data_IF_462945130583
#
_entry.id   IF_462945130583
#
_cell.length_a   1.000
_cell.length_b   1.000
_cell.length_c   1.000
_cell.angle_alpha   90.00
_cell.angle_beta   90.00
_cell.angle_gamma   90.00
#
_symmetry.space_group_name_H-M   'P 1'
#
loop_
_entity.id
_entity.type
_entity.pdbx_description
1 polymer ?
#
# COMPACT_ATOMS: atom_id res chain seq x y z
N UNK A 1 12.87 -1.96 -12.85
CA UNK A 1 12.76 -0.71 -12.82
C UNK A 1 11.22 -1.41 -12.57
N UNK A 2 10.12 -0.71 -11.38
CA UNK A 2 9.08 -1.04 -11.21
C UNK A 2 8.13 0.01 -11.79
N UNK A 3 6.47 -0.24 -11.44
CA UNK A 3 5.53 0.63 -11.68
C UNK A 3 4.66 1.19 -10.65
N UNK A 4 3.95 2.27 -10.56
CA UNK A 4 2.86 2.46 -9.97
C UNK A 4 1.75 2.98 -10.60
N UNK A 5 0.97 2.34 -10.28
CA UNK A 5 -0.78 2.51 -10.84
C UNK A 5 -2.07 2.43 -10.04
N UNK A 6 -2.95 3.64 -10.24
CA UNK A 6 -4.26 3.74 -9.50
C UNK A 6 -5.46 2.66 -10.47
N UNK A 7 -4.84 2.49 -10.98
CA UNK A 7 -6.14 1.69 -11.84
C UNK A 7 -6.75 2.97 -13.11
N UNK A 8 -6.09 4.08 -13.35
CA UNK A 8 -6.47 4.68 -14.41
C UNK A 8 -5.68 5.49 -15.14
N UNK A 9 -4.11 5.66 -14.51
CA UNK A 9 -3.28 5.92 -14.93
C UNK A 9 -1.66 4.80 -14.58
N UNK A 10 -0.18 4.62 -15.14
CA UNK A 10 0.65 3.86 -14.62
C UNK A 10 1.93 4.65 -15.06
N UNK A 11 2.79 5.02 -14.07
CA UNK A 11 3.85 5.25 -14.52
C UNK A 11 5.19 4.81 -13.97
N UNK A 12 6.53 5.09 -14.09
CA UNK A 12 7.40 4.26 -13.58
C UNK A 12 7.30 4.56 -12.33
N UNK A 13 7.94 3.57 -11.51
CA UNK A 13 8.42 4.21 -10.05
C UNK A 13 9.39 3.52 -9.41
N UNK A 14 10.52 3.58 -8.47
CA UNK A 14 11.05 2.93 -7.68
C UNK A 14 10.88 3.35 -6.08
N UNK A 15 10.49 1.89 -5.16
CA UNK A 15 10.39 1.81 -3.75
C UNK A 15 11.89 1.89 -4.11
N UNK A 16 12.85 2.25 -3.06
CA UNK A 16 13.97 1.86 -3.04
C UNK A 16 14.32 0.84 -1.50
N UNK A 17 13.63 0.71 -0.91
CA UNK A 17 13.16 -0.37 0.05
C UNK A 17 12.60 -2.00 -0.42
N UNK A 18 11.99 -1.85 -1.91
CA UNK A 18 11.81 -3.23 -2.32
C UNK A 18 11.70 -2.90 -3.65
N UNK A 19 13.07 -2.55 -4.69
CA UNK A 19 13.13 -2.49 -5.91
C UNK A 19 12.18 -3.28 -7.36
N UNK A 20 11.71 -2.87 -7.87
CA UNK A 20 11.73 -3.47 -9.28
C UNK A 20 10.17 -4.31 -9.27
N UNK A 21 9.45 -3.94 -8.10
CA UNK A 21 7.88 -4.35 -7.89
C UNK A 21 6.96 -3.26 -8.52
N UNK A 22 6.19 -3.98 -8.87
CA UNK A 22 4.60 -2.76 -9.66
C UNK A 22 3.73 -2.89 -8.27
N UNK A 23 3.93 -1.54 -8.03
CA UNK A 23 2.63 -1.05 -6.97
C UNK A 23 1.53 -0.72 -7.20
N UNK A 24 0.01 -0.58 -6.02
CA UNK A 24 -0.82 -0.18 -6.47
C UNK A 24 -1.56 0.81 -5.11
N UNK A 25 -1.69 1.41 -6.21
CA UNK A 25 -2.57 2.80 -5.19
C UNK A 25 -4.15 2.59 -5.18
N UNK A 26 -5.18 2.88 -4.23
CA UNK A 26 -6.27 2.31 -3.81
C UNK A 26 -6.67 3.74 -5.55
N UNK A 27 -8.08 3.16 -6.03
CA UNK A 27 -8.63 3.83 -7.16
C UNK A 27 -9.67 5.25 -6.88
N UNK A 28 -9.43 5.41 -5.41
CA UNK A 28 -10.32 6.62 -4.47
C UNK A 28 -9.15 7.75 -3.81
N UNK A 29 -8.32 7.75 -4.95
CA UNK A 29 -7.26 8.76 -5.00
C UNK A 29 -7.28 9.81 -6.06
N UNK A 30 -8.57 9.91 -6.25
CA UNK A 30 -8.97 10.81 -7.50
C UNK A 30 -8.92 12.25 -7.09
N UNK A 31 -7.81 12.57 -6.18
CA UNK A 31 -7.14 13.67 -5.82
C UNK A 31 -5.93 13.69 -7.19
N UNK A 32 -6.12 14.19 -8.03
CA UNK A 32 -5.15 14.46 -9.09
C UNK A 32 -4.51 15.73 -8.95
N UNK A 33 -3.16 15.71 -9.74
CA UNK A 33 -2.19 14.40 -10.31
C UNK A 33 -1.95 13.48 -8.87
N UNK A 34 -1.74 12.18 -9.48
CA UNK A 34 -1.81 11.22 -8.60
C UNK A 34 -0.68 11.43 -7.21
N UNK A 35 -1.38 11.86 -6.08
CA UNK A 35 -0.70 12.12 -4.52
C UNK A 35 0.14 11.29 -4.43
N UNK A 36 0.77 11.90 -3.49
CA UNK A 36 1.67 10.52 -2.31
C UNK A 36 0.79 10.45 -1.49
N UNK A 37 0.19 9.12 -2.08
CA UNK A 37 -1.04 8.76 -1.09
C UNK A 37 -0.56 7.53 -0.26
N UNK A 38 -0.81 7.43 0.76
CA UNK A 38 0.01 7.08 2.14
C UNK A 38 0.50 5.30 2.56
N UNK A 39 -0.36 5.07 1.69
CA UNK A 39 -0.20 3.09 1.43
C UNK A 39 -0.30 2.73 0.42
N UNK A 40 0.68 2.16 -0.28
CA UNK A 40 0.83 1.26 -1.64
C UNK A 40 1.21 -0.18 -1.42
N UNK A 41 0.48 -0.65 -2.02
CA UNK A 41 0.44 -2.25 -2.45
C UNK A 41 1.02 -2.91 -3.24
N UNK A 42 1.89 -3.76 -3.36
CA UNK A 42 2.14 -4.71 -4.35
C UNK A 42 2.49 -6.75 -4.15
N UNK A 43 2.14 -7.12 -5.02
CA UNK A 43 2.87 -8.25 -5.17
C UNK A 43 4.49 -8.60 -4.99
N UNK A 44 4.66 -9.30 -4.12
CA UNK A 44 6.14 -9.49 -3.41
C UNK A 44 6.41 -10.96 -3.84
N UNK A 45 6.19 -11.76 -4.62
CA UNK A 45 5.99 -13.13 -4.84
C UNK A 45 6.05 -14.00 -3.78
N UNK A 46 6.90 -14.81 -3.76
CA UNK A 46 6.78 -16.06 -3.01
C UNK A 46 8.01 -16.00 -1.67
N UNK A 47 7.52 -16.26 -0.64
CA UNK A 47 8.41 -16.39 0.57
C UNK A 47 9.22 -17.60 0.60
N UNK A 48 10.32 -17.46 -0.28
CA UNK A 48 11.42 -18.87 -0.57
C UNK A 48 12.23 -18.71 1.02
N UNK A 49 12.61 -19.46 1.40
CA UNK A 49 13.37 -19.80 2.72
C UNK A 49 12.75 -18.38 4.10
N UNK A 50 11.69 -18.19 4.04
CA UNK A 50 11.50 -17.58 5.02
C UNK A 50 11.43 -18.01 6.71
N UNK A 51 12.26 -17.51 7.60
CA UNK A 51 12.22 -18.18 8.41
C UNK A 51 11.53 -18.06 9.74
N UNK A 52 10.06 -17.34 9.37
CA UNK A 52 9.14 -17.33 10.23
C UNK A 52 8.25 -18.23 9.90
N UNK A 53 7.85 -19.40 11.15
CA UNK A 53 7.22 -21.03 11.34
C UNK A 53 6.10 -20.65 11.08
N UNK A 54 4.90 -19.39 11.11
CA UNK A 54 4.06 -19.39 10.87
C UNK A 54 3.72 -19.29 9.06
N UNK A 55 4.54 -19.02 8.29
CA UNK A 55 4.19 -18.76 7.41
C UNK A 55 4.94 -19.98 6.15
N UNK A 56 4.47 -20.40 5.98
CA UNK A 56 4.88 -21.71 4.90
C UNK A 56 5.61 -21.23 4.17
N UNK A 57 6.81 -21.95 3.20
CA UNK A 57 7.60 -21.91 2.44
C UNK A 57 6.75 -21.75 1.20
N UNK A 58 7.46 -20.92 0.31
CA UNK A 58 6.34 -20.49 -1.10
C UNK A 58 5.02 -19.45 -0.80
N UNK A 59 4.79 -19.27 0.46
CA UNK A 59 3.61 -19.01 0.13
C UNK A 59 3.20 -16.90 -0.34
N UNK A 60 2.36 -16.70 -0.93
CA UNK A 60 2.80 -15.38 -1.35
C UNK A 60 2.33 -14.58 -0.91
N UNK A 61 3.18 -13.36 -0.75
CA UNK A 61 3.46 -12.00 -0.30
C UNK A 61 2.78 -10.98 -0.85
N UNK A 62 2.19 -10.16 -0.15
CA UNK A 62 1.93 -8.77 -0.33
C UNK A 62 2.64 -7.71 0.54
N UNK A 63 3.68 -6.72 -0.43
CA UNK A 63 4.16 -5.69 -0.29
C UNK A 63 3.34 -4.32 0.33
N UNK A 64 3.78 -3.66 1.64
CA UNK A 64 2.92 -2.68 2.14
C UNK A 64 3.68 -1.82 2.03
N UNK A 65 3.90 -0.65 1.90
CA UNK A 65 4.75 0.92 1.93
C UNK A 65 3.90 1.97 1.79
N UNK A 66 4.68 2.97 2.96
CA UNK A 66 4.28 4.49 2.67
C UNK A 66 4.84 4.85 1.81
N UNK A 67 4.40 5.25 0.68
CA UNK A 67 4.91 6.55 -0.41
C UNK A 67 5.06 7.58 -0.34
N UNK A 68 4.68 8.58 1.10
CA UNK A 68 5.38 9.80 1.25
C UNK A 68 6.55 8.96 2.10
N UNK A 69 6.70 8.61 2.40
CA UNK A 69 8.27 7.82 3.38
C UNK A 69 8.99 6.63 2.57
N UNK A 70 9.86 7.07 1.28
CA UNK A 70 10.12 6.32 0.25
C UNK A 70 11.20 4.93 1.10
N UNK A 71 11.84 5.46 1.43
CA UNK A 71 12.95 4.88 2.78
C UNK A 71 12.49 4.44 3.96
N UNK A 72 11.32 4.16 3.68
CA UNK A 72 10.65 3.30 4.92
C UNK A 72 10.51 2.05 4.82
N UNK A 73 10.68 1.45 5.53
CA UNK A 73 10.48 -0.44 5.78
C UNK A 73 9.53 -0.66 5.32
N UNK A 74 9.30 -2.00 3.97
CA UNK A 74 8.41 -2.60 3.33
C UNK A 74 8.06 -3.37 4.56
N UNK A 75 6.75 -3.54 4.53
CA UNK A 75 6.14 -4.58 5.18
C UNK A 75 5.49 -6.26 4.41
N UNK A 76 6.09 -7.43 4.69
CA UNK A 76 5.48 -8.24 3.77
C UNK A 76 4.57 -9.05 4.72
N UNK A 77 2.91 -8.89 3.99
CA UNK A 77 2.60 -9.63 4.88
C UNK A 77 1.57 -10.16 3.80
N UNK A 78 1.29 -12.17 4.47
CA UNK A 78 0.88 -13.32 3.48
C UNK A 78 -0.41 -12.72 3.32
N UNK A 79 -1.05 -13.42 2.23
CA UNK A 79 -2.59 -13.14 1.45
C UNK A 79 -3.57 -13.55 1.92
N UNK A 80 -2.97 -14.52 3.28
CA UNK A 80 -4.00 -15.07 4.24
C UNK A 80 -4.43 -13.76 5.08
N UNK A 81 -2.92 -12.96 5.80
CA UNK A 81 -3.26 -11.66 6.26
C UNK A 81 -3.89 -10.64 6.05
N UNK A 82 -3.77 -10.71 4.20
CA UNK A 82 -4.67 -8.92 3.78
C UNK A 82 -5.62 -9.54 3.75
N UNK A 83 -6.06 -10.81 3.17
CA UNK A 83 -7.60 -11.36 2.75
C UNK A 83 -8.36 -11.15 4.36
N UNK A 84 -7.76 -11.19 5.63
CA UNK A 84 -8.70 -11.09 6.67
C UNK A 84 -8.54 -9.41 7.34
N UNK A 85 -7.48 -9.19 7.03
CA UNK A 85 -7.73 -7.53 7.38
C UNK A 85 -8.73 -6.85 6.32
N UNK A 86 -9.04 -6.71 4.75
CA UNK A 86 -9.45 -6.15 3.87
C UNK A 86 -10.87 -6.93 4.66
N UNK A 87 -11.40 -8.17 4.83
CA UNK A 87 -12.71 -8.34 5.50
C UNK A 87 -13.00 -7.60 6.29
N UNK A 88 -12.40 -7.45 7.26
CA UNK A 88 -12.42 -6.86 8.65
C UNK A 88 -12.81 -5.32 8.21
N UNK A 89 -12.09 -4.44 7.51
CA UNK A 89 -12.34 -2.96 6.84
C UNK A 89 -13.61 -3.09 6.46
N UNK A 90 -13.80 -3.98 5.41
CA UNK A 90 -14.96 -3.99 4.48
C UNK A 90 -16.46 -4.49 5.53
N UNK A 91 -16.10 -4.80 7.03
CA UNK A 91 -17.28 -5.18 8.12
C UNK A 91 -17.73 -4.00 8.97
N UNK A 92 -16.67 -3.16 8.78
CA UNK A 92 -16.41 -1.67 8.74
C UNK A 92 -16.18 -2.04 10.52
N UNK A 93 -15.14 -2.64 10.95
CA UNK A 93 -14.25 -3.19 11.77
C UNK A 93 -12.91 -2.36 12.55
N UNK A 94 -12.96 -1.18 11.35
CA UNK A 94 -11.88 -0.48 12.00
C UNK A 94 -12.10 0.87 11.13
N UNK A 95 -13.39 1.45 11.52
CA UNK A 95 -14.37 2.65 11.13
C UNK A 95 -13.25 3.83 11.91
N UNK A 96 -13.77 3.53 13.53
CA UNK A 96 -12.53 4.48 14.55
C UNK A 96 -11.65 5.10 13.96
N UNK A 97 -10.70 4.54 13.36
CA UNK A 97 -9.56 4.71 12.69
C UNK A 97 -9.65 5.50 11.47
N UNK A 98 -10.93 5.83 11.08
CA UNK A 98 -10.85 6.52 9.66
C UNK A 98 -11.01 8.12 10.07
N UNK A 99 -10.13 8.47 9.15
CA UNK A 99 -10.13 10.09 9.26
C UNK A 99 -11.82 11.00 9.23
N UNK A 100 -11.62 11.96 9.72
CA UNK A 100 -12.65 13.06 10.12
C UNK A 100 -12.67 14.07 8.89
N UNK A 101 -13.50 14.71 8.20
CA UNK A 101 -14.16 15.29 7.22
C UNK A 101 -13.23 16.23 7.10
N UNK A 102 -12.66 16.52 8.12
CA UNK A 102 -11.67 18.27 8.38
C UNK A 102 -10.46 17.85 8.55
N UNK A 103 -10.50 16.30 8.86
CA UNK A 103 -9.05 15.95 8.46
C UNK A 103 -8.58 15.17 6.92
N UNK A 104 -9.52 15.19 5.93
CA UNK A 104 -9.70 14.79 5.35
C UNK A 104 -9.26 16.34 4.04
N UNK A 105 -10.24 16.91 4.58
CA UNK A 105 -10.02 18.49 3.87
C UNK A 105 -8.14 18.79 4.40
N UNK A 106 -8.20 19.02 5.37
CA UNK A 106 -6.83 19.39 5.56
C UNK A 106 -5.59 18.72 4.92
N UNK A 107 -5.61 17.25 5.08
CA UNK A 107 -4.60 16.34 4.19
C UNK A 107 -5.00 17.14 2.25
N UNK A 108 -6.26 17.22 2.25
CA UNK A 108 -6.36 17.73 0.52
C UNK A 108 -5.67 18.90 0.31
N UNK A 109 -5.77 19.93 1.11
CA UNK A 109 -5.04 21.19 1.12
C UNK A 109 -3.42 21.24 1.14
N UNK A 110 -2.97 20.54 2.21
CA UNK A 110 -1.53 20.14 2.51
C UNK A 110 -0.88 19.83 0.62
N UNK A 111 -1.57 18.66 0.07
CA UNK A 111 -1.02 17.77 -0.83
C UNK A 111 -0.69 19.14 -2.26
N UNK A 112 -1.68 20.00 -2.14
CA UNK A 112 -1.77 20.93 -3.65
C UNK A 112 -0.65 21.93 -3.38
N UNK A 113 0.25 21.93 -1.86
CA UNK A 113 1.42 22.88 -2.10
C UNK A 113 2.54 22.26 -1.91
N UNK A 114 2.62 20.61 -1.24
CA UNK A 114 3.54 19.95 -1.94
C UNK A 114 3.99 19.70 -3.19
#
# INVERSE_FOLDING_TARGET
MGTITNGLDTRPYVNVTAPGLDWRKSSRTDLDPILKDCVILADAGRAEGNPHVSIPDGTRMIAISDDKAPDSPVLLMSRAEITKFFQGVKAGEFDEFTATPEELAAASQAAIIA
#
